data_IF_170473011729
#
_entry.id   IF_170473011729
#
_cell.length_a   1.000
_cell.length_b   1.000
_cell.length_c   1.000
_cell.angle_alpha   90.00
_cell.angle_beta   90.00
_cell.angle_gamma   90.00
#
_symmetry.space_group_name_H-M   'P 1'
#
loop_
_entity.id
_entity.type
_entity.pdbx_description
1 polymer ?
#
# COMPACT_ATOMS: atom_id res chain seq x y z
N UNK A 1 -8.88 -10.04 -0.26
CA UNK A 1 -10.08 -8.72 0.31
C UNK A 1 -9.79 -6.99 -0.05
N UNK A 2 -10.97 -6.88 -0.28
CA UNK A 2 -10.82 -5.52 -1.07
C UNK A 2 -11.74 -4.21 -0.54
N UNK A 3 -10.92 -3.53 -0.11
CA UNK A 3 -11.37 -1.90 0.11
C UNK A 3 -12.04 -0.64 -0.52
N UNK A 4 -12.94 0.02 -0.34
CA UNK A 4 -13.03 0.94 -1.44
C UNK A 4 -13.65 2.17 -1.53
N UNK A 5 -13.56 3.57 -1.44
CA UNK A 5 -14.24 4.47 -0.30
C UNK A 5 -14.41 5.50 -2.16
N UNK A 6 -14.86 6.60 -1.53
CA UNK A 6 -14.49 7.61 -3.05
C UNK A 6 -13.37 8.38 -2.60
N UNK A 7 -12.02 8.25 -2.49
CA UNK A 7 -10.85 8.55 -2.51
C UNK A 7 -9.83 7.72 -2.91
N UNK A 8 -9.99 6.29 -2.12
CA UNK A 8 -9.19 5.27 -3.13
C UNK A 8 -9.99 3.68 -2.88
N UNK A 9 -8.99 2.66 -3.26
CA UNK A 9 -9.23 1.27 -3.56
C UNK A 9 -8.03 0.92 -2.60
N UNK A 10 -7.84 0.06 -1.89
CA UNK A 10 -6.80 -0.84 -1.38
C UNK A 10 -7.49 -1.94 -1.80
N UNK A 11 -6.62 -3.07 -2.14
CA UNK A 11 -6.21 -4.45 -2.25
C UNK A 11 -5.31 -5.22 -1.82
N UNK A 12 -6.04 -6.37 -0.95
CA UNK A 12 -4.78 -7.24 -0.52
C UNK A 12 -4.80 -8.28 -1.20
N UNK A 13 -3.05 -7.86 -1.49
CA UNK A 13 -2.44 -9.57 -2.62
C UNK A 13 -1.76 -10.59 -1.99
N UNK A 14 -0.81 -10.32 -0.99
CA UNK A 14 -0.74 -11.45 -0.36
C UNK A 14 0.27 -11.27 1.34
N UNK A 15 0.60 -12.43 1.60
CA UNK A 15 1.29 -12.48 2.78
C UNK A 15 2.53 -13.22 2.45
N UNK A 16 4.00 -12.55 3.15
CA UNK A 16 4.98 -12.54 3.28
C UNK A 16 5.87 -12.87 4.43
N UNK A 17 6.58 -14.21 4.60
CA UNK A 17 7.16 -14.33 6.02
C UNK A 17 8.79 -14.35 5.54
N UNK A 18 9.12 -13.52 5.76
CA UNK A 18 11.00 -13.25 5.66
C UNK A 18 11.77 -14.50 6.68
N UNK A 19 12.81 -14.46 6.35
CA UNK A 19 13.84 -15.31 7.09
C UNK A 19 13.95 -15.02 8.96
N UNK A 20 13.64 -14.33 8.90
CA UNK A 20 13.53 -13.90 10.62
C UNK A 20 11.68 -14.41 11.23
N UNK A 21 11.47 -14.67 10.18
CA UNK A 21 9.98 -15.31 10.42
C UNK A 21 8.88 -13.61 10.79
N UNK A 22 9.33 -12.59 10.24
CA UNK A 22 8.59 -11.36 10.33
C UNK A 22 7.48 -11.41 8.99
N UNK A 23 5.96 -11.37 9.59
CA UNK A 23 4.67 -11.23 8.86
C UNK A 23 4.74 -9.89 8.11
N UNK A 24 4.99 -9.68 6.55
CA UNK A 24 4.93 -8.39 6.33
C UNK A 24 3.79 -8.87 5.37
N UNK A 25 2.92 -7.67 4.66
CA UNK A 25 1.60 -8.12 3.75
C UNK A 25 2.10 -7.15 2.43
N UNK A 26 1.59 -7.41 1.53
CA UNK A 26 1.75 -6.13 0.26
C UNK A 26 -0.06 -6.19 0.08
N UNK A 27 0.03 -4.38 -0.23
CA UNK A 27 -1.56 -4.49 -0.80
C UNK A 27 -1.39 -3.36 -2.01
N UNK A 28 -1.97 -3.22 -2.55
CA UNK A 28 -2.12 -2.08 -4.15
C UNK A 28 -3.32 -1.03 -3.42
N UNK A 29 -2.51 -0.01 -3.69
CA UNK A 29 -3.42 1.21 -3.46
C UNK A 29 -3.63 2.14 -4.70
N UNK A 30 -4.85 2.07 -5.29
CA UNK A 30 -5.50 3.05 -6.57
C UNK A 30 -5.91 4.29 -6.20
N UNK A 31 -5.56 5.15 -6.11
CA UNK A 31 -6.16 6.83 -5.52
C UNK A 31 -7.27 7.35 -6.83
N UNK A 32 -8.23 7.30 -5.95
CA UNK A 32 -9.21 7.78 -7.33
C UNK A 32 -9.32 9.08 -7.90
N UNK A 33 -9.44 9.45 -8.94
CA UNK A 33 -9.60 11.09 -9.27
C UNK A 33 -8.45 11.87 -9.86
N UNK A 34 -7.45 10.64 -9.72
CA UNK A 34 -6.19 11.13 -11.03
C UNK A 34 -5.71 9.71 -11.67
N UNK A 35 -4.96 10.30 -12.41
CA UNK A 35 -4.75 9.60 -13.60
C UNK A 35 -2.99 8.86 -13.07
N UNK A 36 -3.16 8.13 -11.90
CA UNK A 36 -2.11 7.99 -11.34
C UNK A 36 -1.70 6.33 -11.04
N UNK A 37 -0.87 5.96 -11.45
CA UNK A 37 -0.24 4.23 -11.28
C UNK A 37 -0.82 4.06 -10.15
N UNK A 38 -0.78 2.59 -9.90
CA UNK A 38 -1.41 2.10 -8.79
C UNK A 38 0.04 1.76 -7.93
N UNK A 39 -0.16 1.96 -6.79
CA UNK A 39 0.81 1.59 -5.97
C UNK A 39 1.04 0.65 -4.87
N UNK A 40 2.40 -0.24 -5.17
CA UNK A 40 2.12 -1.40 -4.08
C UNK A 40 2.74 -0.88 -2.77
N UNK A 41 2.38 -1.38 -1.71
CA UNK A 41 2.81 -1.29 -0.19
C UNK A 41 3.11 -2.51 0.21
N UNK A 42 4.30 -2.39 1.11
CA UNK A 42 4.58 -3.68 1.94
C UNK A 42 4.54 -3.10 3.13
N UNK A 43 3.49 -3.87 4.22
CA UNK A 43 3.41 -3.58 5.44
C UNK A 43 3.86 -4.54 6.23
N UNK A 44 4.66 -3.76 7.43
CA UNK A 44 5.29 -5.13 8.32
C UNK A 44 4.20 -4.94 9.26
N UNK A 45 3.69 -6.28 10.07
CA UNK A 45 2.64 -6.25 10.71
C UNK A 45 3.18 -5.85 12.56
N UNK A 46 4.53 -6.70 12.70
CA UNK A 46 5.52 -5.79 14.09
C UNK A 46 5.77 -4.54 14.40
N UNK A 47 5.78 -3.82 13.28
CA UNK A 47 6.49 -2.74 13.05
C UNK A 47 5.51 -1.66 12.94
N UNK A 48 4.10 -2.10 12.74
CA UNK A 48 3.09 -1.77 12.42
C UNK A 48 3.56 0.12 11.44
N UNK A 49 4.48 -0.21 10.53
CA UNK A 49 4.42 0.52 9.44
C UNK A 49 4.51 0.17 8.07
N UNK A 50 4.58 1.16 7.07
CA UNK A 50 4.57 0.58 5.73
C UNK A 50 6.04 0.88 5.42
N UNK A 51 6.80 -0.36 4.99
CA UNK A 51 7.99 -0.27 5.36
C UNK A 51 8.65 -0.07 3.66
N UNK A 52 7.73 -0.40 2.26
CA UNK A 52 8.02 0.21 1.25
C UNK A 52 7.05 0.74 0.51
N UNK A 53 6.90 1.32 -0.28
CA UNK A 53 6.31 1.51 -1.40
C UNK A 53 6.44 1.57 -2.97
N UNK A 54 6.09 0.99 -3.83
CA UNK A 54 6.77 0.88 -5.19
C UNK A 54 5.65 0.87 -6.45
N UNK A 55 5.90 1.42 -7.59
CA UNK A 55 4.93 1.03 -8.91
C UNK A 55 5.47 0.20 -9.54
N UNK A 56 4.44 -0.30 -10.08
CA UNK A 56 4.54 -1.66 -10.78
C UNK A 56 6.01 -1.80 -11.89
N UNK A 57 6.91 -2.59 -11.93
CA UNK A 57 8.00 -3.10 -13.13
C UNK A 57 7.91 -2.32 -14.61
N UNK A 58 6.69 -1.69 -14.58
CA UNK A 58 6.63 -1.25 -16.17
C UNK A 58 6.54 0.26 -15.90
N UNK A 59 7.02 0.88 -14.86
CA UNK A 59 6.75 1.89 -14.53
C UNK A 59 8.14 2.33 -13.49
N UNK A 60 8.92 1.66 -13.71
CA UNK A 60 10.00 1.04 -13.12
C UNK A 60 10.73 2.52 -12.98
N UNK A 61 11.39 3.69 -13.95
CA UNK A 61 11.47 4.76 -14.01
C UNK A 61 11.16 6.00 -13.36
N UNK A 62 9.97 6.04 -12.48
CA UNK A 62 9.10 6.89 -12.28
C UNK A 62 9.63 7.08 -10.79
N UNK A 63 10.35 8.26 -10.79
CA UNK A 63 11.16 8.95 -9.69
C UNK A 63 9.94 9.22 -8.28
N UNK A 64 10.72 8.75 -6.89
CA UNK A 64 10.23 9.08 -5.90
C UNK A 64 9.41 10.53 -5.61
N UNK A 65 9.89 11.57 -6.41
CA UNK A 65 9.05 12.95 -6.67
C UNK A 65 7.51 12.75 -7.54
N UNK A 66 7.34 11.70 -7.94
CA UNK A 66 6.18 11.47 -8.73
C UNK A 66 5.35 11.81 -8.10
N UNK A 67 3.92 12.55 -8.82
CA UNK A 67 2.72 13.06 -7.75
C UNK A 67 2.10 11.80 -6.81
N UNK A 68 2.35 10.62 -7.77
CA UNK A 68 1.70 9.68 -6.67
C UNK A 68 2.26 9.45 -5.10
N UNK A 69 3.42 9.25 -5.11
CA UNK A 69 3.95 9.14 -3.31
C UNK A 69 3.60 10.62 -2.82
N UNK A 70 3.22 11.97 -3.21
CA UNK A 70 2.99 13.00 -2.74
C UNK A 70 1.77 12.84 -1.88
N UNK A 71 0.49 11.73 -2.94
CA UNK A 71 -0.61 12.10 -2.74
C UNK A 71 -0.74 11.24 -1.53
N UNK A 72 -0.26 9.52 -1.90
CA UNK A 72 0.33 8.87 -0.61
C UNK A 72 0.62 9.28 0.61
N UNK A 73 1.20 9.90 0.61
CA UNK A 73 2.09 10.58 1.79
C UNK A 73 0.53 11.51 2.73
N UNK A 74 0.05 12.17 1.95
CA UNK A 74 -1.40 12.61 2.15
C UNK A 74 -2.11 11.60 3.46
N UNK A 75 -2.21 10.19 2.46
CA UNK A 75 -3.01 9.77 2.92
C UNK A 75 -2.81 8.50 3.94
N UNK A 76 -0.91 8.67 3.99
CA UNK A 76 -0.47 7.24 4.27
C UNK A 76 -1.20 6.20 5.22
N UNK A 77 -1.47 7.74 6.76
CA UNK A 77 -2.14 7.23 8.19
C UNK A 77 -3.15 6.84 7.61
N UNK A 78 -4.57 6.97 7.07
CA UNK A 78 -5.78 6.47 6.85
C UNK A 78 -5.53 5.60 6.21
N UNK A 79 -4.54 5.04 4.97
CA UNK A 79 -4.26 3.64 4.37
C UNK A 79 -3.90 2.31 5.42
N UNK A 80 -2.81 2.99 6.50
CA UNK A 80 -2.53 2.24 7.61
C UNK A 80 -3.60 1.65 8.76
N UNK A 81 -4.66 2.33 8.67
CA UNK A 81 -5.30 2.01 9.86
C UNK A 81 -6.31 1.24 9.24
N UNK A 82 -6.93 1.22 7.98
CA UNK A 82 -7.94 0.16 6.85
C UNK A 82 -7.21 -0.79 6.90
N UNK A 83 -5.46 -0.90 6.32
CA UNK A 83 -4.66 -1.96 6.29
C UNK A 83 -4.99 -3.33 7.73
N UNK A 84 -4.59 -2.14 8.61
CA UNK A 84 -5.12 -3.04 10.02
C UNK A 84 -6.66 -3.44 10.44
N UNK A 85 -7.21 -2.77 10.01
CA UNK A 85 -8.83 -2.95 9.84
C UNK A 85 -8.71 -4.60 9.05
N UNK A 86 -8.50 -4.71 7.97
CA UNK A 86 -8.19 -5.59 6.77
C UNK A 86 -7.62 -6.43 7.46
N UNK A 87 -5.98 -6.70 7.91
CA UNK A 87 -5.67 -7.84 8.67
C UNK A 87 -6.47 -8.18 9.98
N UNK A 88 -7.16 -7.55 10.37
CA UNK A 88 -8.12 -8.07 11.94
C UNK A 88 -8.98 -9.13 11.44
N UNK A 89 -9.34 -8.54 10.10
CA UNK A 89 -10.81 -9.05 9.62
C UNK A 89 -10.52 -10.54 8.61
N UNK A 90 -9.42 -10.92 8.74
CA UNK A 90 -8.84 -11.58 8.19
C UNK A 90 -8.94 -12.72 8.46
#
# INVERSE_FOLDING_TARGET
>A
MLFENGKFKIEYIEECIDHDANRSFIFTVDIKDFDTPTLNLVYDLEEDIIVKTYIDEQFENIPKSHVVYKMFSLIEYEVIEIIRFMIDHM
#
